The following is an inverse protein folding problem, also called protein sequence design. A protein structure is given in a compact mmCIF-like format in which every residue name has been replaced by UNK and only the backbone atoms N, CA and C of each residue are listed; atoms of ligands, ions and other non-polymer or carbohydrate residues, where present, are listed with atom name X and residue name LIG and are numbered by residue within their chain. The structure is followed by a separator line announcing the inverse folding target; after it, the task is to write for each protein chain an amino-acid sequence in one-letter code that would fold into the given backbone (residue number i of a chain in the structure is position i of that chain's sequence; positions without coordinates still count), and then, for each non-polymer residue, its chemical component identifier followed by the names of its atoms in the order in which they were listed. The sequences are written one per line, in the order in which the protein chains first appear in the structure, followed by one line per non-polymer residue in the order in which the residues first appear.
data_IF_455896435296
#
_entry.id   IF_455896435296
#
_cell.length_a   1.000
_cell.length_b   1.000
_cell.length_c   1.000
_cell.angle_alpha   90.00
_cell.angle_beta   90.00
_cell.angle_gamma   90.00
#
_symmetry.space_group_name_H-M   'P 1'
#
loop_
_entity.id
_entity.type
_entity.pdbx_description
1 polymer ?
#
# COMPACT_ATOMS: atom_id res chain seq x y z
N UNK A 1 -28.63 11.87 19.37
CA UNK A 1 -27.20 12.25 18.41
C UNK A 1 -26.18 12.64 19.26
N UNK A 2 -25.61 11.10 19.43
CA UNK A 2 -24.20 11.44 20.55
C UNK A 2 -23.01 11.94 19.46
N UNK A 3 -22.83 13.34 19.96
CA UNK A 3 -21.32 13.78 19.86
C UNK A 3 -20.34 12.88 21.15
N UNK A 4 -19.82 12.02 20.61
CA UNK A 4 -18.52 11.42 20.87
C UNK A 4 -17.11 12.60 20.84
N UNK A 5 -17.24 13.48 22.53
CA UNK A 5 -16.17 13.82 22.41
C UNK A 5 -15.19 12.90 22.65
N UNK A 6 -13.86 13.89 22.35
CA UNK A 6 -12.52 13.16 22.07
C UNK A 6 -12.18 12.48 22.99
N UNK A 7 -11.48 10.87 23.09
CA UNK A 7 -10.25 10.55 23.52
C UNK A 7 -9.15 10.66 23.06
N UNK A 8 -8.64 12.21 23.84
CA UNK A 8 -7.57 12.05 24.26
C UNK A 8 -6.24 11.08 23.55
N UNK A 9 -5.46 11.23 23.13
CA UNK A 9 -4.03 11.71 23.22
C UNK A 9 -3.28 10.37 23.38
N UNK A 10 -3.65 9.29 22.43
CA UNK A 10 -2.64 8.37 22.24
C UNK A 10 -1.84 9.01 21.05
N UNK A 11 -0.35 8.21 21.13
CA UNK A 11 0.55 8.57 20.14
C UNK A 11 0.05 8.02 18.45
N UNK A 12 -0.59 9.21 18.48
CA UNK A 12 -1.04 9.01 16.54
C UNK A 12 -0.13 8.46 16.16
N UNK A 13 1.06 7.36 15.82
CA UNK A 13 1.79 7.85 14.48
C UNK A 13 1.42 9.13 13.93
N UNK A 14 2.54 9.75 13.80
CA UNK A 14 2.76 11.00 13.39
C UNK A 14 3.27 11.09 11.57
N UNK A 15 1.66 10.78 11.07
CA UNK A 15 2.00 10.22 9.75
C UNK A 15 1.26 11.91 8.88
N UNK A 16 1.72 11.79 7.55
CA UNK A 16 1.17 13.09 7.27
C UNK A 16 -0.58 13.25 6.99
N UNK A 17 -1.07 14.26 6.77
CA UNK A 17 -2.31 14.08 6.77
C UNK A 17 -2.75 13.41 5.45
N UNK A 18 -1.94 13.99 4.05
CA UNK A 18 -2.00 13.18 2.81
C UNK A 18 -0.68 13.70 2.72
N UNK A 19 0.07 12.00 1.93
CA UNK A 19 1.15 12.76 1.22
C UNK A 19 0.67 13.06 -0.12
N UNK A 20 1.11 13.79 -0.70
CA UNK A 20 0.55 14.32 -2.30
C UNK A 20 1.69 14.99 -2.90
N UNK A 21 1.30 14.28 -4.13
CA UNK A 21 2.87 14.41 -4.72
C UNK A 21 2.31 15.63 -5.49
N UNK A 22 3.73 16.62 -6.47
CA UNK A 22 3.46 17.47 -7.44
C UNK A 22 1.79 17.20 -8.27
N UNK A 23 1.92 16.33 -9.19
CA UNK A 23 1.03 15.45 -9.65
C UNK A 23 -0.39 15.57 -8.97
N UNK A 24 -0.49 15.40 -7.96
CA UNK A 24 -1.91 15.60 -7.19
C UNK A 24 -2.11 16.84 -6.82
N UNK A 25 -1.32 18.09 -6.79
CA UNK A 25 -1.38 19.26 -6.56
C UNK A 25 -1.78 19.98 -8.18
N UNK A 26 -1.30 19.14 -8.85
CA UNK A 26 -1.37 20.05 -10.49
C UNK A 26 -3.29 19.74 -10.68
N UNK A 27 -3.77 18.34 -10.37
CA UNK A 27 -4.79 17.49 -10.50
C UNK A 27 -5.81 18.31 -9.15
N UNK A 28 -5.62 19.13 -8.56
CA UNK A 28 -6.71 20.14 -7.80
C UNK A 28 -6.31 22.01 -8.37
N UNK A 29 -5.03 21.89 -8.97
CA UNK A 29 -5.15 23.69 -9.37
C UNK A 29 -6.09 23.50 -10.76
N UNK A 30 -6.10 22.45 -11.86
CA UNK A 30 -6.83 21.79 -13.19
C UNK A 30 -8.10 21.73 -12.93
N UNK A 31 -8.45 20.78 -11.55
CA UNK A 31 -9.88 20.97 -10.96
C UNK A 31 -10.72 21.68 -10.80
N UNK A 32 -10.15 23.35 -10.05
CA UNK A 32 -10.32 24.56 -9.63
C UNK A 32 -10.31 25.40 -11.05
N UNK A 33 -9.64 25.33 -11.85
CA UNK A 33 -9.50 26.15 -13.41
C UNK A 33 -10.46 25.42 -14.35
N UNK A 34 -10.46 23.98 -14.35
CA UNK A 34 -10.99 23.28 -15.53
C UNK A 34 -11.80 21.90 -15.23
N UNK A 35 -12.97 21.77 -14.46
CA UNK A 35 -13.21 20.65 -13.38
C UNK A 35 -13.26 19.43 -14.49
N UNK A 36 -14.24 19.06 -15.49
CA UNK A 36 -14.08 17.89 -16.13
C UNK A 36 -12.39 17.46 -16.62
N UNK A 37 -11.52 17.99 -16.82
CA UNK A 37 -9.96 17.85 -17.15
C UNK A 37 -9.40 17.42 -16.15
N UNK A 38 -9.62 17.95 -14.64
CA UNK A 38 -9.38 17.72 -13.44
C UNK A 38 -9.88 16.15 -12.74
N UNK A 39 -11.04 16.05 -13.54
CA UNK A 39 -11.65 14.94 -13.08
C UNK A 39 -11.22 13.95 -13.72
N UNK A 40 -10.96 13.51 -15.26
CA UNK A 40 -10.39 12.51 -15.94
C UNK A 40 -9.13 12.30 -15.22
N UNK A 41 -8.40 13.43 -14.81
CA UNK A 41 -7.00 13.26 -14.20
C UNK A 41 -6.74 12.45 -12.97
N UNK A 42 -7.87 12.83 -11.89
CA UNK A 42 -8.08 12.75 -10.57
C UNK A 42 -8.54 10.95 -10.85
N UNK A 43 -9.21 10.18 -11.62
CA UNK A 43 -9.96 9.12 -12.07
C UNK A 43 -8.61 8.10 -12.46
N UNK A 44 -7.98 8.39 -13.78
CA UNK A 44 -6.23 8.14 -14.13
C UNK A 44 -5.56 7.89 -12.52
N UNK A 45 -5.33 8.96 -12.18
CA UNK A 45 -4.70 8.83 -10.79
C UNK A 45 -5.44 7.75 -9.81
N UNK A 46 -6.46 8.01 -9.53
CA UNK A 46 -7.20 7.05 -8.39
C UNK A 46 -7.11 5.25 -9.03
N UNK A 47 -7.64 4.96 -10.42
CA UNK A 47 -7.46 3.59 -10.88
C UNK A 47 -6.06 3.24 -10.63
N UNK A 48 -5.00 3.98 -11.06
CA UNK A 48 -3.61 3.77 -11.50
C UNK A 48 -2.67 3.33 -9.97
N UNK A 49 -3.34 3.83 -8.55
CA UNK A 49 -3.06 3.66 -7.24
C UNK A 49 -3.81 3.35 -6.11
N UNK A 50 -5.61 2.92 -6.62
CA UNK A 50 -6.08 2.43 -5.49
C UNK A 50 -5.65 1.22 -4.56
N UNK A 51 -4.82 0.36 -5.48
CA UNK A 51 -4.03 -0.63 -4.67
C UNK A 51 -3.12 -0.58 -3.57
N UNK A 52 -2.72 0.67 -3.66
CA UNK A 52 -2.12 1.28 -2.42
C UNK A 52 -2.75 1.68 -1.09
N UNK A 53 -2.61 0.85 0.20
CA UNK A 53 -3.44 1.21 1.30
C UNK A 53 -3.19 2.93 1.97
N UNK A 54 -1.38 2.92 1.76
CA UNK A 54 -1.35 4.83 2.03
C UNK A 54 -2.05 5.48 1.08
N UNK A 55 -2.02 5.47 -0.10
CA UNK A 55 -2.22 5.89 -1.00
C UNK A 55 -4.23 6.79 -0.82
N UNK A 56 -4.84 5.40 -1.07
CA UNK A 56 -6.10 5.29 -0.95
C UNK A 56 -7.09 6.58 -0.69
N UNK A 57 -6.80 7.19 0.62
CA UNK A 57 -7.14 8.31 1.50
C UNK A 57 -6.95 9.61 0.65
N UNK A 58 -5.91 9.65 -0.04
CA UNK A 58 -5.35 11.05 -1.24
C UNK A 58 -6.17 11.06 -2.32
N UNK A 59 -5.88 9.63 -2.55
CA UNK A 59 -6.43 9.38 -4.01
C UNK A 59 -8.52 9.78 -3.82
N UNK A 60 -9.32 9.46 -3.09
CA UNK A 60 -10.48 9.81 -2.80
C UNK A 60 -10.57 11.47 -2.39
N UNK A 61 -9.62 11.94 -1.60
CA UNK A 61 -9.83 13.42 -1.38
C UNK A 61 -9.29 13.81 -2.97
N UNK A 62 -8.58 13.83 -3.80
CA UNK A 62 -8.47 14.26 -5.16
C UNK A 62 -9.88 14.56 -6.05
N UNK A 63 -10.96 13.53 -5.76
CA UNK A 63 -12.28 13.74 -5.93
C UNK A 63 -13.02 14.42 -5.41
N UNK A 64 -12.87 14.75 -3.95
CA UNK A 64 -13.88 15.68 -3.18
C UNK A 64 -13.13 16.76 -3.97
N UNK A 65 -12.16 17.36 -3.85
CA UNK A 65 -11.29 18.64 -4.73
C UNK A 65 -11.90 18.66 -6.00
N UNK A 66 -12.01 18.04 -6.79
CA UNK A 66 -12.95 18.17 -7.92
C UNK A 66 -13.58 18.71 -8.10
N UNK A 67 -14.66 17.52 -7.20
CA UNK A 67 -16.43 18.31 -6.90
C UNK A 67 -16.51 19.41 -6.57
N UNK A 68 -15.98 20.30 -5.62
CA UNK A 68 -15.31 21.32 -4.98
C UNK A 68 -15.43 22.16 -6.00
N UNK A 69 -14.48 22.11 -6.95
CA UNK A 69 -13.52 23.13 -7.83
C UNK A 69 -14.98 23.27 -8.81
N UNK A 70 -15.15 22.07 -9.13
CA UNK A 70 -16.94 22.23 -10.22
C UNK A 70 -18.06 23.02 -9.64
N UNK A 71 -18.09 23.04 -8.22
CA UNK A 71 -19.11 23.61 -7.86
C UNK A 71 -18.57 25.06 -7.72
N UNK A 72 -17.69 25.40 -7.42
CA UNK A 72 -16.80 26.72 -7.41
C UNK A 72 -17.10 27.08 -8.57
N UNK A 73 -16.93 26.77 -9.76
CA UNK A 73 -16.57 27.37 -10.83
C UNK A 73 -18.07 27.51 -11.70
N UNK A 74 -19.13 26.30 -11.01
CA UNK A 74 -20.56 27.07 -11.52
C UNK A 74 -20.65 27.92 -10.63
N UNK A 75 -20.37 28.72 -9.42
CA UNK A 75 -20.95 29.58 -8.61
C UNK A 75 -20.42 30.74 -9.76
N UNK A 76 -19.03 30.87 -9.81
CA UNK A 76 -18.65 31.84 -10.68
C UNK A 76 -19.36 32.05 -12.40
N UNK A 77 -19.60 31.03 -12.71
CA UNK A 77 -20.75 30.94 -14.07
C UNK A 77 -22.07 31.36 -13.71
N UNK A 78 -22.74 31.27 -12.57
CA UNK A 78 -24.33 31.55 -11.96
C UNK A 78 -24.29 33.27 -12.14
N UNK A 79 -22.75 33.58 -11.05
CA UNK A 79 -23.15 35.21 -10.70
C UNK A 79 -22.56 35.83 -12.77
N UNK A 80 -21.64 35.39 -12.79
CA UNK A 80 -21.63 35.84 -14.34
C UNK A 80 -23.23 35.98 -15.15
N UNK A 81 -23.66 35.04 -15.03
CA UNK A 81 -25.04 34.97 -15.81
C UNK A 81 -26.03 35.88 -15.09
N UNK A 82 -25.83 35.68 -13.79
CA UNK A 82 -26.90 37.14 -12.84
C UNK A 82 -26.37 38.20 -13.29
N UNK A 83 -25.75 38.81 -13.48
CA UNK A 83 -24.80 39.91 -13.59
C UNK A 83 -25.24 40.51 -14.87
N UNK A 84 -25.02 39.85 -16.13
CA UNK A 84 -25.01 40.17 -17.66
C UNK A 84 -26.10 39.87 -17.99
N UNK A 85 -27.45 39.49 -17.19
CA UNK A 85 -28.95 39.04 -17.86
C UNK A 85 -29.88 39.15 -16.24
N UNK A 86 -30.85 39.19 -16.94
CA UNK A 86 -31.90 39.54 -15.95
C UNK A 86 -32.37 37.73 -15.75
N UNK A 87 -31.87 37.10 -15.06
CA UNK A 87 -32.71 35.68 -14.14
C UNK A 87 -33.54 35.50 -13.48
N UNK A 88 -34.45 34.78 -13.77
CA UNK A 88 -35.66 34.57 -12.98
C UNK A 88 -35.50 34.56 -11.70
N UNK A 89 -36.27 34.57 -10.29
CA UNK A 89 -35.91 33.99 -9.25
C UNK A 89 -36.03 32.73 -8.86
N UNK A 90 -37.10 32.06 -9.68
CA UNK A 90 -36.99 30.62 -9.74
C UNK A 90 -36.36 29.81 -10.07
N UNK A 91 -35.50 30.30 -11.52
CA UNK A 91 -34.56 29.81 -12.29
C UNK A 91 -33.61 30.26 -11.52
N UNK A 92 -33.34 30.98 -10.80
CA UNK A 92 -31.25 30.89 -9.96
C UNK A 92 -31.81 30.03 -8.30
N UNK A 93 -33.02 29.39 -8.21
CA UNK A 93 -33.06 28.45 -6.66
C UNK A 93 -32.74 27.77 -7.63
N UNK A 94 -32.95 26.93 -8.75
CA UNK A 94 -33.18 26.15 -9.38
C UNK A 94 -31.82 25.46 -9.92
N UNK A 95 -31.07 26.33 -10.31
CA UNK A 95 -29.93 26.12 -10.46
C UNK A 95 -29.00 26.15 -9.33
N UNK A 96 -28.86 26.53 -8.18
CA UNK A 96 -28.55 26.78 -7.00
C UNK A 96 -28.85 25.44 -6.05
N UNK A 97 -30.12 24.69 -6.42
CA UNK A 97 -30.35 23.59 -5.78
C UNK A 97 -29.55 22.23 -6.89
N UNK A 98 -29.53 22.67 -7.62
CA UNK A 98 -29.29 21.24 -8.69
C UNK A 98 -27.34 21.45 -8.58
N UNK A 99 -27.24 22.42 -8.75
CA UNK A 99 -25.18 22.42 -8.20
C UNK A 99 -25.27 21.87 -6.87
N UNK A 100 -25.67 22.40 -5.91
CA UNK A 100 -25.43 21.95 -4.35
C UNK A 100 -25.51 20.57 -4.52
N UNK A 101 -26.69 20.28 -5.04
CA UNK A 101 -26.86 18.71 -4.86
C UNK A 101 -26.35 17.50 -5.76
N UNK A 102 -26.19 18.36 -7.10
CA UNK A 102 -25.29 17.70 -8.01
C UNK A 102 -23.45 17.01 -7.69
N UNK A 103 -23.18 18.34 -6.72
CA UNK A 103 -21.31 18.70 -6.87
C UNK A 103 -21.31 18.47 -5.37
N UNK A 104 -21.97 19.23 -4.64
CA UNK A 104 -21.79 18.68 -2.88
C UNK A 104 -22.31 17.69 -2.06
N UNK A 105 -23.08 17.33 -2.60
CA UNK A 105 -23.18 15.91 -2.00
C UNK A 105 -22.18 14.62 -2.34
N UNK A 106 -22.08 14.45 -3.41
CA UNK A 106 -20.95 13.49 -3.94
C UNK A 106 -19.55 13.85 -2.83
N UNK A 107 -19.17 15.16 -3.08
CA UNK A 107 -17.88 16.13 -2.89
C UNK A 107 -18.02 15.39 -0.87
N UNK A 108 -18.90 15.82 -0.65
CA UNK A 108 -19.31 15.46 1.09
C UNK A 108 -18.99 13.41 1.21
N UNK A 109 -19.59 12.60 0.24
CA UNK A 109 -19.46 11.53 0.15
C UNK A 109 -18.23 10.98 0.12
N UNK A 110 -17.41 11.49 -0.65
CA UNK A 110 -16.10 11.31 -0.97
C UNK A 110 -15.13 12.10 0.56
N UNK A 111 -15.17 12.88 0.70
CA UNK A 111 -14.58 13.35 1.93
C UNK A 111 -14.84 12.41 3.25
N UNK A 112 -16.15 12.05 3.87
CA UNK A 112 -16.30 11.04 4.54
C UNK A 112 -15.41 9.82 4.39
N UNK A 113 -15.45 9.13 2.78
CA UNK A 113 -15.12 8.16 2.35
C UNK A 113 -13.30 8.22 2.52
N UNK A 114 -13.05 8.86 2.23
CA UNK A 114 -11.43 9.67 2.44
C UNK A 114 -10.67 9.49 3.82
N UNK A 115 -11.54 10.28 5.05
CA UNK A 115 -11.40 9.91 6.11
C UNK A 115 -11.99 8.64 7.00
N UNK A 116 -12.75 7.72 6.47
CA UNK A 116 -13.09 6.50 6.38
C UNK A 116 -11.59 5.70 6.10
N UNK A 117 -11.18 6.08 4.76
CA UNK A 117 -9.94 5.47 4.33
C UNK A 117 -8.68 5.73 5.77
N UNK A 118 -8.27 6.74 5.41
CA UNK A 118 -7.35 7.74 6.23
C UNK A 118 -7.49 6.51 8.10
N UNK A 119 -8.40 6.52 8.54
CA UNK A 119 -8.41 5.84 9.98
C UNK A 119 -8.24 4.23 9.53
N UNK A 120 -8.72 3.59 8.62
CA UNK A 120 -8.18 2.47 8.38
C UNK A 120 -6.95 2.12 8.18
N UNK A 121 -6.43 2.88 7.77
CA UNK A 121 -5.03 2.92 7.02
C UNK A 121 -4.08 3.32 8.60
N UNK A 122 -4.31 4.26 9.50
CA UNK A 122 -4.01 4.61 10.61
C UNK A 122 -3.74 2.80 11.76
N UNK A 123 -4.90 2.29 11.66
CA UNK A 123 -4.80 1.44 12.76
C UNK A 123 -4.15 0.09 12.18
N UNK A 124 -4.43 -0.07 10.55
CA UNK A 124 -3.09 -0.67 10.15
C UNK A 124 -1.30 -0.86 10.55
N UNK A 125 -1.12 0.68 10.61
CA UNK A 125 -0.29 1.37 10.47
C UNK A 125 0.23 0.75 12.00
N UNK A 126 -0.49 1.15 13.07
CA UNK A 126 -0.60 0.87 14.27
C UNK A 126 -0.14 -0.63 14.47
N UNK A 127 -0.52 -1.45 13.94
CA UNK A 127 -0.68 -2.81 14.05
C UNK A 127 0.46 -3.22 13.68
N UNK A 128 1.37 -2.33 12.81
CA UNK A 128 2.85 -2.48 12.03
C UNK A 128 3.56 -2.83 13.00
N UNK A 129 3.60 -1.38 13.59
CA UNK A 129 4.65 -0.59 14.37
C UNK A 129 4.31 -1.88 15.85
N UNK A 130 2.77 -2.22 16.38
CA UNK A 130 3.12 -2.97 17.39
C UNK A 130 4.27 -4.29 17.56
N UNK A 131 3.37 -5.24 16.18
CA UNK A 131 4.20 -6.50 15.84
C UNK A 131 5.50 -6.46 15.52
N UNK A 132 6.08 -5.11 14.99
CA UNK A 132 7.55 -4.83 14.77
C UNK A 132 8.49 -4.69 15.82
N UNK A 133 8.28 -3.69 16.67
CA UNK A 133 8.61 -2.79 18.16
C UNK A 133 8.07 -3.99 19.27
N UNK A 134 7.02 -4.07 19.70
CA UNK A 134 6.54 -4.77 20.79
C UNK A 134 7.04 -6.34 20.60
N UNK A 135 6.16 -6.94 19.48
CA UNK A 135 6.49 -8.09 19.27
C UNK A 135 7.33 -8.99 18.53
N UNK A 136 8.59 -8.03 17.87
CA UNK A 136 9.71 -8.75 17.49
C UNK A 136 9.54 -9.42 16.02
N UNK A 137 8.53 -9.16 15.33
CA UNK A 137 8.02 -10.09 14.11
C UNK A 137 8.58 -9.71 13.50
N UNK A 138 9.67 -10.16 12.64
CA UNK A 138 10.54 -9.73 11.54
C UNK A 138 9.99 -9.96 10.37
N UNK A 139 9.45 -11.10 10.29
CA UNK A 139 8.98 -11.80 9.12
C UNK A 139 7.84 -11.71 8.43
N UNK A 140 7.87 -11.09 6.68
CA UNK A 140 6.94 -10.26 5.95
C UNK A 140 5.28 -11.23 6.09
N UNK A 141 6.14 -12.85 6.00
CA UNK A 141 4.73 -13.67 6.14
C UNK A 141 3.70 -13.69 6.82
N UNK A 142 4.46 -13.71 8.51
CA UNK A 142 3.96 -13.55 9.59
C UNK A 142 3.13 -12.47 10.30
N UNK A 143 3.74 -10.74 9.51
CA UNK A 143 2.90 -9.94 9.11
C UNK A 143 2.05 -9.56 8.28
N UNK A 144 1.64 -10.66 7.35
CA UNK A 144 0.90 -10.50 6.34
C UNK A 144 -0.50 -11.75 6.94
N UNK A 145 0.07 -12.64 7.44
CA UNK A 145 -1.00 -13.55 8.24
C UNK A 145 -2.07 -12.84 9.45
N UNK A 146 -1.05 -11.83 10.31
CA UNK A 146 -1.32 -11.10 11.48
C UNK A 146 -2.52 -10.44 11.41
N UNK A 147 -1.98 -9.34 9.79
CA UNK A 147 -3.00 -8.63 9.72
C UNK A 147 -3.75 -8.60 8.72
N UNK A 148 -4.02 -9.75 7.92
CA UNK A 148 -5.09 -10.50 6.92
C UNK A 148 -4.65 -9.19 5.37
N UNK A 149 -3.53 -8.88 5.49
CA UNK A 149 -2.61 -7.95 4.00
C UNK A 149 -2.38 -8.96 3.24
N UNK A 150 -2.03 -8.39 2.01
CA UNK A 150 -0.96 -9.57 1.32
C UNK A 150 0.73 -9.26 1.35
N UNK A 151 1.16 -10.06 1.39
CA UNK A 151 2.92 -9.80 1.80
C UNK A 151 3.43 -8.52 1.27
N UNK A 152 2.78 -8.81 -0.33
CA UNK A 152 3.25 -7.32 -1.25
C UNK A 152 2.49 -5.41 -0.59
N UNK A 153 1.34 -5.45 0.11
CA UNK A 153 0.56 -4.62 0.47
C UNK A 153 1.86 -4.54 1.79
N UNK A 154 1.93 -5.34 2.60
CA UNK A 154 2.44 -5.35 3.77
C UNK A 154 4.36 -5.05 3.57
N UNK A 155 4.91 -4.95 2.63
CA UNK A 155 6.58 -4.52 2.11
C UNK A 155 6.02 -3.09 1.77
N UNK A 156 4.98 -2.48 0.95
CA UNK A 156 4.89 -1.46 0.50
C UNK A 156 4.09 -0.44 1.84
N UNK A 157 3.39 -0.96 2.40
CA UNK A 157 2.90 -0.18 3.77
C UNK A 157 4.71 -0.14 5.27
N UNK A 158 5.34 -0.76 4.87
CA UNK A 158 6.47 -0.64 5.78
C UNK A 158 7.09 -0.10 5.28
N UNK A 159 7.37 -0.32 3.86
CA UNK A 159 8.59 0.88 3.15
C UNK A 159 8.27 2.30 3.21
N UNK A 160 6.89 2.64 3.13
CA UNK A 160 6.11 4.26 3.30
C UNK A 160 6.54 4.10 4.80
N UNK A 161 6.02 3.42 6.15
CA UNK A 161 6.45 3.51 7.44
C UNK A 161 7.72 4.10 7.66
N UNK A 162 8.71 3.34 6.92
CA UNK A 162 10.06 3.78 7.35
C UNK A 162 10.10 5.27 6.44
N UNK A 163 9.69 5.28 5.79
CA UNK A 163 10.25 6.60 4.73
C UNK A 163 9.88 7.83 5.75
N UNK A 164 8.81 7.81 6.52
CA UNK A 164 8.39 8.85 6.81
C UNK A 164 8.94 8.38 8.48
N UNK A 165 9.76 8.09 8.90
CA UNK A 165 10.12 7.41 9.96
C UNK A 165 9.20 7.14 11.07
N UNK A 166 8.12 6.34 11.02
CA UNK A 166 7.23 6.02 11.62
C UNK A 166 8.24 4.47 12.02
N UNK A 167 8.68 3.57 11.06
CA UNK A 167 9.60 2.71 11.64
C UNK A 167 11.63 3.45 11.64
N UNK A 168 12.05 2.02 11.86
CA UNK A 168 13.60 2.55 12.04
C UNK A 168 14.05 1.89 10.42
N UNK A 169 14.72 3.10 10.34
CA UNK A 169 15.12 3.21 8.66
C UNK A 169 15.70 1.67 8.39
N UNK A 170 16.65 1.26 9.54
CA UNK A 170 17.51 0.51 9.27
C UNK A 170 17.06 -0.78 9.52
N UNK A 171 15.58 -0.88 9.95
CA UNK A 171 15.05 -2.21 10.41
C UNK A 171 14.93 -3.39 9.35
N UNK A 172 15.41 -4.68 9.57
CA UNK A 172 15.16 -5.14 8.28
C UNK A 172 14.29 -6.51 8.41
N UNK A 173 13.36 -6.40 7.67
CA UNK A 173 12.43 -7.59 7.54
C UNK A 173 12.54 -8.69 6.65
N UNK A 174 12.27 -9.93 7.03
CA UNK A 174 13.09 -11.08 5.76
C UNK A 174 11.92 -11.82 5.64
N UNK A 175 12.04 -12.12 4.47
CA UNK A 175 11.03 -12.62 3.07
C UNK A 175 10.57 -13.68 3.68
N UNK A 176 9.11 -14.14 3.19
CA UNK A 176 8.61 -15.94 3.98
C UNK A 176 8.23 -15.51 5.12
N UNK A 177 8.01 -17.10 5.74
CA UNK A 177 7.61 -17.15 6.82
C UNK A 177 8.01 -17.66 8.15
N UNK A 178 8.48 -17.76 9.29
CA UNK A 178 9.06 -18.26 10.47
C UNK A 178 7.98 -18.75 11.21
N UNK A 179 8.16 -20.28 11.38
CA UNK A 179 7.54 -21.07 12.16
C UNK A 179 7.92 -20.63 13.81
N UNK A 180 9.31 -20.47 14.70
CA UNK A 180 9.60 -20.18 15.30
C UNK A 180 9.51 -18.80 15.78
N UNK A 181 8.80 -19.03 17.19
CA UNK A 181 8.57 -17.67 17.72
C UNK A 181 9.59 -16.78 18.37
N UNK A 182 9.80 -15.64 18.46
CA UNK A 182 10.78 -14.92 18.88
C UNK A 182 12.18 -15.45 19.40
N UNK A 183 12.88 -15.62 19.15
CA UNK A 183 13.85 -15.70 19.85
C UNK A 183 14.61 -14.75 19.58
N UNK A 184 14.92 -14.13 20.70
CA UNK A 184 15.93 -12.54 20.82
C UNK A 184 17.51 -13.42 21.06
N UNK A 185 17.98 -13.35 19.66
CA UNK A 185 19.19 -14.10 19.97
C UNK A 185 20.29 -12.14 19.52
N UNK A 186 20.50 -11.50 20.70
CA UNK A 186 21.51 -10.85 21.41
C UNK A 186 22.17 -11.76 22.08
N UNK A 187 23.32 -13.01 21.59
CA UNK A 187 24.52 -13.26 22.72
C UNK A 187 26.04 -13.53 21.64
N UNK A 188 26.02 -12.47 21.71
CA UNK A 188 27.93 -12.68 21.05
C UNK A 188 28.54 -13.04 22.42
N UNK A 189 29.90 -13.93 21.81
CA UNK A 189 30.79 -14.02 22.89
C UNK A 189 31.00 -15.48 23.95
N UNK A 190 31.36 -16.44 22.88
CA UNK A 190 32.58 -16.93 22.88
C UNK A 190 32.94 -18.24 21.94
N UNK A 191 33.85 -17.99 20.86
CA UNK A 191 34.66 -19.11 20.45
C UNK A 191 35.53 -20.02 21.36
N UNK A 192 35.91 -20.96 20.88
CA UNK A 192 37.32 -21.98 20.75
C UNK A 192 36.90 -23.05 21.74
N UNK A 193 36.81 -24.27 21.28
CA UNK A 193 37.97 -25.14 20.38
C UNK A 193 37.57 -26.41 20.11
N UNK A 194 38.52 -26.75 19.08
CA UNK A 194 38.63 -27.74 18.05
C UNK A 194 38.79 -29.77 18.95
N UNK A 195 38.10 -30.76 18.72
CA UNK A 195 38.43 -31.62 19.46
C UNK A 195 38.13 -32.64 18.29
N UNK A 196 39.81 -33.10 17.67
CA UNK A 196 38.98 -34.29 16.58
C UNK A 196 38.99 -35.83 17.67
N UNK A 197 38.66 -36.88 17.00
CA UNK A 197 38.84 -37.99 17.27
C UNK A 197 38.36 -38.85 15.79
N UNK A 198 39.12 -39.30 15.19
CA UNK A 198 39.07 -40.41 14.14
C UNK A 198 38.45 -41.87 14.34
N UNK A 199 37.84 -41.92 13.72
CA UNK A 199 37.22 -43.56 13.60
C UNK A 199 37.16 -44.05 12.62
N UNK A 200 37.80 -44.46 11.51
CA UNK A 200 37.58 -45.47 10.24
C UNK A 200 36.94 -46.48 10.87
N UNK A 201 36.02 -46.56 9.19
CA UNK A 201 35.04 -47.32 8.98
C UNK A 201 34.84 -48.09 7.26
N UNK A 202 35.05 -49.10 7.08
CA UNK A 202 34.94 -49.77 5.87
C UNK A 202 34.59 -49.47 4.75
N UNK A 203 34.35 -49.58 3.45
CA UNK A 203 33.73 -48.90 2.30
C UNK A 203 32.60 -49.94 2.10
N UNK A 204 31.42 -49.78 1.72
CA UNK A 204 30.04 -50.55 1.51
C UNK A 204 30.52 -50.34 -0.41
N UNK A 205 29.75 -51.21 -1.00
CA UNK A 205 29.94 -51.47 -2.32
C UNK A 205 28.41 -50.43 -2.94
N UNK A 206 28.99 -49.41 -4.04
CA UNK A 206 28.47 -48.63 -4.62
C UNK A 206 27.69 -49.25 -5.85
N UNK A 207 25.57 -49.41 -5.25
CA UNK A 207 25.34 -49.40 -6.66
C UNK A 207 25.42 -48.83 -8.08
N UNK A 208 25.63 -48.86 -9.39
CA UNK A 208 25.75 -47.84 -10.78
C UNK A 208 24.79 -47.28 -10.36
N UNK A 209 24.97 -46.14 -10.59
CA UNK A 209 23.76 -45.21 -11.12
C UNK A 209 23.36 -45.26 -12.33
N UNK A 210 21.65 -45.19 -13.12
CA UNK A 210 21.35 -45.29 -14.13
C UNK A 210 21.42 -44.09 -14.77
N UNK A 211 20.94 -43.72 -15.92
CA UNK A 211 21.67 -42.17 -16.53
C UNK A 211 20.15 -41.26 -16.42
N UNK A 212 20.19 -40.51 -15.95
CA UNK A 212 19.13 -39.31 -15.27
C UNK A 212 19.03 -38.98 -16.97
N UNK A 213 17.35 -38.68 -16.53
CA UNK A 213 16.95 -38.15 -18.44
C UNK A 213 17.38 -36.55 -18.32
N UNK A 214 17.52 -35.95 -19.74
CA UNK A 214 17.77 -34.37 -19.57
C UNK A 214 16.94 -33.81 -19.30
N UNK A 215 16.86 -33.13 -18.19
CA UNK A 215 15.81 -32.24 -17.72
C UNK A 215 15.62 -30.99 -18.19
N UNK A 216 14.26 -30.67 -19.31
CA UNK A 216 14.14 -29.51 -19.76
C UNK A 216 13.64 -28.15 -18.88
N UNK A 217 14.02 -26.93 -19.21
CA UNK A 217 13.84 -26.04 -18.76
C UNK A 217 12.13 -25.96 -18.97
N UNK A 218 11.50 -25.76 -17.35
CA UNK A 218 9.96 -25.79 -17.11
C UNK A 218 9.39 -24.30 -16.83
N UNK A 219 8.43 -23.65 -17.78
CA UNK A 219 7.33 -22.88 -17.21
C UNK A 219 6.84 -23.02 -15.78
N UNK A 220 7.13 -22.06 -14.91
CA UNK A 220 6.84 -22.07 -13.41
C UNK A 220 5.99 -20.42 -12.93
N UNK A 221 4.88 -20.83 -13.00
CA UNK A 221 4.15 -19.47 -11.84
C UNK A 221 4.74 -18.73 -11.03
N UNK A 222 4.97 -17.29 -10.82
CA UNK A 222 5.76 -16.71 -9.76
C UNK A 222 4.71 -16.42 -8.53
N UNK A 223 4.94 -16.75 -7.28
CA UNK A 223 4.14 -17.07 -6.49
C UNK A 223 3.46 -15.64 -6.01
N UNK A 224 4.23 -14.45 -5.81
CA UNK A 224 4.16 -13.48 -5.96
C UNK A 224 3.63 -12.26 -6.82
N UNK A 225 3.34 -12.94 -8.24
CA UNK A 225 2.46 -11.86 -9.20
C UNK A 225 2.00 -12.77 -9.88
N UNK A 226 2.20 -14.37 -9.92
CA UNK A 226 1.23 -14.89 -11.11
C UNK A 226 1.72 -14.86 -12.29
N UNK A 227 3.14 -14.00 -12.51
CA UNK A 227 3.46 -13.99 -13.76
C UNK A 227 4.26 -15.16 -14.15
N UNK A 228 4.37 -16.15 -15.27
CA UNK A 228 5.09 -16.74 -15.97
C UNK A 228 6.65 -16.92 -16.00
N UNK A 229 7.41 -17.45 -15.70
CA UNK A 229 8.47 -17.63 -16.10
C UNK A 229 8.81 -18.48 -16.04
N UNK A 230 10.47 -18.79 -17.20
CA UNK A 230 10.83 -19.69 -17.41
C UNK A 230 12.82 -20.03 -16.66
N UNK A 231 12.35 -21.42 -15.83
CA UNK A 231 13.75 -22.01 -15.05
C UNK A 231 14.28 -22.78 -15.38
N UNK A 232 15.55 -22.88 -15.57
CA UNK A 232 16.05 -23.96 -15.60
C UNK A 232 16.79 -25.14 -14.79
N UNK A 233 16.90 -26.57 -14.78
CA UNK A 233 16.69 -27.16 -13.89
C UNK A 233 18.06 -27.20 -13.03
N UNK A 234 18.12 -26.94 -11.80
CA UNK A 234 18.66 -26.50 -10.47
C UNK A 234 18.63 -25.38 -10.22
N UNK A 235 18.68 -24.35 -11.10
CA UNK A 235 18.78 -23.28 -11.11
C UNK A 235 16.99 -22.64 -9.98
N UNK A 236 17.90 -21.30 -9.62
CA UNK A 236 17.00 -20.18 -8.99
C UNK A 236 16.87 -19.07 -10.17
N UNK A 237 15.75 -18.79 -10.68
CA UNK A 237 15.95 -17.50 -11.73
C UNK A 237 15.08 -16.40 -10.08
N UNK A 238 15.25 -15.04 -10.38
CA UNK A 238 14.47 -13.73 -9.56
C UNK A 238 13.48 -13.88 -11.04
N UNK A 239 12.25 -13.41 -10.34
CA UNK A 239 10.67 -13.29 -11.33
C UNK A 239 10.85 -11.83 -11.92
N UNK A 240 10.82 -12.22 -13.36
CA UNK A 240 11.15 -11.08 -14.09
C UNK A 240 10.26 -9.45 -13.88
N UNK A 241 9.08 -9.85 -13.05
CA UNK A 241 8.06 -8.78 -12.72
C UNK A 241 8.20 -8.19 -11.27
N UNK A 242 7.99 -8.81 -10.48
CA UNK A 242 8.21 -8.38 -9.32
C UNK A 242 9.71 -8.92 -7.75
N UNK A 243 10.44 -9.61 -8.50
CA UNK A 243 11.94 -9.96 -8.13
C UNK A 243 11.54 -11.14 -7.02
N UNK A 244 11.11 -11.97 -6.85
CA UNK A 244 10.26 -12.52 -6.07
C UNK A 244 11.03 -14.15 -6.12
N UNK A 245 12.31 -14.88 -5.83
CA UNK A 245 12.91 -16.00 -6.03
C UNK A 245 12.28 -17.02 -6.60
N UNK A 246 12.21 -17.78 -7.68
CA UNK A 246 11.64 -18.90 -8.32
C UNK A 246 12.51 -20.16 -8.43
N UNK A 247 12.57 -20.97 -7.16
CA UNK A 247 13.22 -22.20 -7.78
C UNK A 247 12.36 -23.45 -8.86
N UNK A 248 13.77 -24.18 -8.83
CA UNK A 248 12.95 -25.41 -10.32
C UNK A 248 12.11 -25.97 -9.41
N UNK A 249 10.83 -26.55 -9.33
CA UNK A 249 9.99 -27.66 -9.05
C UNK A 249 9.26 -28.33 -9.93
#
# INVERSE_FOLDING_TARGET
MNMLTGQEGQNMLRLPKYDRTIFDYAIIIIGYLFMPLGLVLALIRFMGSHFKNYRKPANISLLYHVFVGGFVQMMVLVIYMTSSDAVDTATLITMLILFTVLLLLPASGFAASAAKARFKFSQLAQAYVQLINANGVRYLGNLSEQTGQSESDVRRDILYLQSHGVLAAELVINEGRTTAAPQEHFREGLSSLPGSAGGQAQPVPQPAAAPVPPQLPKSVRCPGCGAQNTVSPGQSKNCDYCGTTIAYS
#
